data_IF_412044110492
#
_entry.id   IF_412044110492
#
_cell.length_a   1.000
_cell.length_b   1.000
_cell.length_c   1.000
_cell.angle_alpha   90.00
_cell.angle_beta   90.00
_cell.angle_gamma   90.00
#
_symmetry.space_group_name_H-M   'P 1'
#
loop_
_entity.id
_entity.type
_entity.pdbx_description
1 polymer ?
#
# COMPACT_ATOMS: atom_id res chain seq x y z
N UNK A 1 28.85 4.02 2.54
CA UNK A 1 27.91 4.44 1.76
C UNK A 1 27.45 5.62 1.41
N UNK A 2 27.02 6.57 0.60
CA UNK A 2 26.41 7.95 0.60
C UNK A 2 25.25 7.72 0.01
N UNK A 3 23.41 8.02 0.26
CA UNK A 3 22.88 7.65 0.06
C UNK A 3 21.90 8.92 -0.27
N UNK A 4 21.76 9.49 -1.78
CA UNK A 4 21.27 11.04 -1.89
C UNK A 4 19.59 10.91 -2.22
N UNK A 5 19.21 11.53 -1.68
CA UNK A 5 17.65 11.71 -1.75
C UNK A 5 17.45 13.08 -1.89
N UNK A 6 16.03 13.34 -2.61
CA UNK A 6 15.81 14.56 -2.97
C UNK A 6 14.71 15.04 -1.91
N UNK A 7 13.90 14.72 -1.53
CA UNK A 7 12.67 14.51 -0.85
C UNK A 7 13.14 13.73 0.71
N UNK A 8 13.88 12.79 0.93
CA UNK A 8 13.43 11.60 1.85
C UNK A 8 12.99 10.92 1.52
N UNK A 9 12.21 10.32 2.82
CA UNK A 9 11.09 9.04 2.44
C UNK A 9 10.98 8.70 3.42
N UNK A 10 9.35 7.87 3.90
CA UNK A 10 9.52 6.98 5.33
C UNK A 10 9.55 5.85 5.12
N UNK A 11 10.98 5.34 5.56
CA UNK A 11 10.90 3.69 5.92
C UNK A 11 10.15 3.28 7.17
N UNK A 12 9.70 1.86 6.17
CA UNK A 12 9.35 1.32 7.26
C UNK A 12 9.96 -0.13 7.49
N UNK A 13 9.92 -0.75 8.82
CA UNK A 13 10.14 -1.79 8.61
C UNK A 13 9.52 -3.09 8.17
N UNK A 14 9.99 -4.06 7.73
CA UNK A 14 8.58 -5.25 6.70
C UNK A 14 7.97 -5.54 8.22
N UNK A 15 8.74 -5.97 9.12
CA UNK A 15 7.89 -6.57 10.71
C UNK A 15 7.37 -5.20 11.68
N UNK A 16 6.34 -5.19 11.95
CA UNK A 16 6.07 -4.82 13.34
C UNK A 16 6.60 -5.66 14.49
N UNK A 17 6.15 -4.95 15.87
CA UNK A 17 7.05 -5.02 17.12
C UNK A 17 6.80 -6.58 17.27
N UNK A 18 5.81 -7.41 16.97
CA UNK A 18 5.78 -8.91 17.18
C UNK A 18 6.24 -9.46 16.01
N UNK A 19 6.74 -9.24 15.52
CA UNK A 19 7.41 -10.24 13.82
C UNK A 19 6.45 -10.50 13.10
N UNK A 20 5.20 -9.59 13.21
CA UNK A 20 4.01 -9.70 11.55
C UNK A 20 4.44 -9.03 10.52
N UNK A 21 4.44 -9.37 9.07
CA UNK A 21 4.60 -8.38 8.36
C UNK A 21 3.52 -6.99 8.19
N UNK A 22 4.10 -5.88 8.11
CA UNK A 22 3.25 -4.85 7.95
C UNK A 22 1.96 -4.84 7.04
N UNK A 23 2.31 -5.28 5.82
CA UNK A 23 1.20 -5.37 4.92
C UNK A 23 0.00 -6.22 5.05
N UNK A 24 0.28 -7.74 5.93
CA UNK A 24 -0.71 -8.11 6.91
C UNK A 24 -1.29 -7.42 7.51
N UNK A 25 -0.69 -6.91 8.50
CA UNK A 25 -1.49 -5.69 9.57
C UNK A 25 -2.38 -5.01 8.78
N UNK A 26 -1.75 -4.19 7.88
CA UNK A 26 -2.49 -2.96 7.17
C UNK A 26 -3.27 -3.13 6.01
N UNK A 27 -3.54 -4.37 5.25
CA UNK A 27 -4.66 -4.91 4.32
C UNK A 27 -5.36 -5.99 4.62
N UNK A 28 -6.35 -5.57 5.73
CA UNK A 28 -7.95 -6.00 6.31
C UNK A 28 -9.05 -5.15 5.27
N UNK A 29 -9.98 -6.30 5.67
CA UNK A 29 -11.09 -5.32 5.12
C UNK A 29 -11.74 -4.15 6.11
N UNK A 30 -11.43 -4.35 7.24
CA UNK A 30 -11.88 -3.28 8.31
C UNK A 30 -10.82 -2.00 8.40
N UNK A 31 -9.49 -2.20 7.99
CA UNK A 31 -8.77 -1.55 8.04
C UNK A 31 -8.84 -0.05 6.71
N UNK A 32 -9.35 -1.21 5.44
CA UNK A 32 -9.76 -0.57 4.25
C UNK A 32 -11.20 0.36 4.38
N UNK A 33 -11.80 -0.15 5.35
CA UNK A 33 -12.96 0.67 5.72
C UNK A 33 -12.71 1.81 6.24
N UNK A 34 -12.47 1.65 7.26
CA UNK A 34 -11.65 3.02 8.41
C UNK A 34 -10.88 3.73 7.61
N UNK A 35 -10.22 3.39 6.13
CA UNK A 35 -9.58 4.19 5.30
C UNK A 35 -10.34 5.46 4.42
N UNK A 36 -11.56 4.36 4.04
CA UNK A 36 -12.69 5.41 3.51
C UNK A 36 -13.24 6.52 4.70
N UNK A 37 -13.58 6.13 5.71
CA UNK A 37 -14.12 7.27 6.41
C UNK A 37 -13.31 8.33 7.25
N UNK A 38 -11.90 7.73 7.51
CA UNK A 38 -11.34 8.64 8.15
C UNK A 38 -10.06 9.21 7.61
N UNK A 39 -10.33 10.86 7.62
CA UNK A 39 -9.44 11.55 6.57
C UNK A 39 -7.74 11.16 6.63
N UNK A 40 -7.18 11.27 5.50
CA UNK A 40 -5.93 10.69 5.48
C UNK A 40 -4.73 11.71 6.38
N UNK A 41 -5.03 12.93 6.90
CA UNK A 41 -4.61 14.05 7.73
C UNK A 41 -4.19 13.46 8.74
N UNK A 42 -5.69 12.78 9.57
CA UNK A 42 -5.95 12.01 11.02
C UNK A 42 -4.94 11.09 10.97
N UNK A 43 -5.29 10.00 10.05
CA UNK A 43 -4.21 8.72 9.88
C UNK A 43 -2.95 8.88 9.88
N UNK A 44 -2.47 10.29 9.03
CA UNK A 44 -1.18 10.36 8.74
C UNK A 44 -0.25 10.90 10.18
N UNK A 45 -1.15 11.82 11.21
CA UNK A 45 -0.80 12.67 12.41
C UNK A 45 -1.17 11.60 13.31
N UNK A 46 -2.06 10.67 13.41
CA UNK A 46 -1.88 9.15 14.58
C UNK A 46 -1.03 7.96 14.13
N UNK A 47 -0.30 7.70 12.81
CA UNK A 47 1.10 7.00 12.94
C UNK A 47 1.87 7.27 13.18
N UNK A 48 1.91 8.85 12.64
CA UNK A 48 3.46 9.25 13.12
C UNK A 48 3.57 9.40 14.70
N UNK A 49 2.39 9.88 15.42
CA UNK A 49 2.66 9.90 16.53
C UNK A 49 2.89 8.60 17.49
N UNK A 50 2.22 7.61 16.53
CA UNK A 50 2.46 6.37 17.07
C UNK A 50 4.10 5.32 16.47
N UNK A 51 4.91 6.29 16.29
CA UNK A 51 5.90 6.04 15.19
C UNK A 51 6.63 5.12 16.03
N UNK A 52 6.96 4.84 17.30
CA UNK A 52 7.27 3.87 18.04
C UNK A 52 7.27 2.66 18.06
N UNK A 53 6.01 2.40 17.83
CA UNK A 53 5.46 1.02 17.55
C UNK A 53 5.32 0.02 16.24
N UNK A 54 5.63 1.28 15.30
CA UNK A 54 5.71 0.29 13.70
C UNK A 54 7.27 0.86 13.08
N UNK A 55 7.71 1.23 14.21
CA UNK A 55 9.35 0.68 13.47
C UNK A 55 9.11 2.02 12.43
N UNK A 56 8.45 3.36 12.30
CA UNK A 56 8.72 4.33 10.95
C UNK A 56 9.27 5.09 11.14
N UNK A 57 10.44 5.07 10.96
CA UNK A 57 11.83 5.70 10.63
C UNK A 57 11.77 7.09 9.63
N UNK A 58 11.40 7.94 10.06
CA UNK A 58 11.54 9.13 9.01
C UNK A 58 12.67 9.48 8.39
N UNK A 59 13.15 9.84 7.18
CA UNK A 59 14.52 9.61 6.25
C UNK A 59 14.35 10.92 5.73
N UNK A 60 15.38 12.16 6.45
CA UNK A 60 15.76 13.16 5.57
C UNK A 60 16.90 13.27 5.32
N UNK A 61 17.24 13.93 3.65
CA UNK A 61 18.58 14.02 3.73
C UNK A 61 19.38 15.34 4.20
N UNK A 62 18.54 16.37 4.87
CA UNK A 62 19.13 17.79 5.17
C UNK A 62 19.41 17.37 6.54
N UNK A 63 20.72 17.70 7.24
CA UNK A 63 20.96 17.68 8.55
C UNK A 63 20.56 18.91 9.12
N UNK A 64 19.88 19.07 10.62
CA UNK A 64 19.40 20.18 11.62
C UNK A 64 17.95 20.04 11.05
N UNK A 65 17.08 20.03 10.18
CA UNK A 65 15.60 19.72 10.12
C UNK A 65 14.90 19.06 10.89
N UNK A 66 15.32 17.97 11.86
CA UNK A 66 14.58 17.04 11.96
C UNK A 66 14.49 16.21 10.96
N UNK A 67 14.20 14.97 10.96
CA UNK A 67 14.26 13.63 10.01
C UNK A 67 12.95 13.35 9.23
N UNK A 68 12.14 14.42 9.11
CA UNK A 68 10.66 14.63 8.99
C UNK A 68 10.91 15.09 6.99
N UNK A 69 10.30 13.35 6.39
CA UNK A 69 10.05 13.92 4.99
C UNK A 69 9.61 15.30 4.68
N UNK A 70 9.49 16.14 3.68
CA UNK A 70 8.57 17.23 3.48
C UNK A 70 7.67 16.87 2.71
N UNK A 71 6.79 15.53 3.04
CA UNK A 71 5.27 15.21 2.61
C UNK A 71 5.00 14.12 4.04
N UNK A 72 3.88 14.20 4.16
CA UNK A 72 2.64 13.11 4.72
C UNK A 72 3.33 11.75 4.82
N UNK A 73 2.70 10.99 5.66
CA UNK A 73 2.83 9.39 5.75
C UNK A 73 1.45 9.25 4.04
N UNK A 74 1.66 7.82 3.93
CA UNK A 74 1.27 7.87 2.43
C UNK A 74 1.02 8.81 1.74
N UNK A 75 2.01 9.96 1.75
CA UNK A 75 1.62 10.74 0.12
C UNK A 75 2.73 10.26 -0.49
N UNK A 76 3.64 9.10 -0.55
CA UNK A 76 4.21 8.43 -1.42
C UNK A 76 4.28 7.10 -0.71
N UNK A 77 4.81 6.03 -1.88
CA UNK A 77 4.78 4.68 -1.08
C UNK A 77 5.84 4.77 -0.90
N UNK A 78 5.60 3.73 0.84
CA UNK A 78 6.84 3.75 1.61
C UNK A 78 7.68 2.76 0.88
N UNK A 79 9.02 3.19 1.83
CA UNK A 79 10.57 2.23 1.73
C UNK A 79 10.33 1.19 3.05
N UNK A 80 10.52 -0.25 2.52
CA UNK A 80 11.09 -1.04 3.18
C UNK A 80 11.92 -1.39 3.53
N UNK A 81 12.68 -1.13 4.16
CA UNK A 81 14.23 -1.92 4.65
C UNK A 81 14.38 -1.59 6.47
N UNK A 82 14.67 -3.61 6.56
CA UNK A 82 14.80 -4.46 7.92
C UNK A 82 16.28 -3.29 8.88
N UNK A 83 17.05 -3.19 7.80
CA UNK A 83 18.91 -3.03 8.33
C UNK A 83 19.00 -1.86 7.86
N UNK A 84 18.71 -0.76 6.77
CA UNK A 84 18.78 0.19 6.34
C UNK A 84 18.77 1.14 7.41
N UNK A 85 17.84 0.66 8.66
CA UNK A 85 17.82 1.86 10.17
C UNK A 85 19.11 1.54 10.55
N UNK A 86 19.58 0.54 11.11
CA UNK A 86 20.95 -0.01 11.67
C UNK A 86 21.84 0.73 11.24
N UNK A 87 22.28 0.46 9.50
CA UNK A 87 23.02 1.22 8.60
C UNK A 87 23.23 2.72 8.91
N UNK A 88 22.05 3.43 8.77
CA UNK A 88 22.22 4.97 9.29
C UNK A 88 22.85 5.10 10.62
N UNK A 89 22.33 4.46 11.82
CA UNK A 89 22.31 4.42 13.16
C UNK A 89 23.89 4.41 13.54
N UNK A 90 24.73 3.34 12.74
CA UNK A 90 25.94 2.96 12.75
C UNK A 90 27.09 3.97 11.95
N UNK A 91 26.30 4.71 11.06
CA UNK A 91 27.07 5.62 10.07
C UNK A 91 27.18 4.86 9.15
N UNK A 92 27.51 3.72 9.20
CA UNK A 92 28.38 2.75 7.62
C UNK A 92 27.52 3.95 6.20
N UNK A 93 25.81 3.64 6.31
CA UNK A 93 25.06 4.73 5.15
C UNK A 93 24.78 6.25 5.99
N UNK A 94 25.59 6.76 5.31
CA UNK A 94 25.14 8.61 5.77
C UNK A 94 23.86 8.60 4.22
N UNK A 95 23.27 9.65 4.92
CA UNK A 95 22.38 9.97 3.74
C UNK A 95 22.50 11.71 3.66
N UNK A 96 22.55 11.87 1.90
CA UNK A 96 23.08 13.40 1.42
C UNK A 96 21.86 13.83 0.72
N UNK A 97 21.65 14.97 0.38
CA UNK A 97 20.36 16.21 -0.69
C UNK A 97 20.85 15.73 -2.04
N UNK A 98 20.26 16.21 -2.88
CA UNK A 98 20.36 15.78 -4.14
C UNK A 98 21.51 16.40 -4.66
N UNK A 99 21.96 15.44 -5.75
CA UNK A 99 23.58 16.02 -6.18
C UNK A 99 23.01 17.44 -7.10
N UNK A 100 24.03 18.08 -6.85
CA UNK A 100 24.23 19.55 -7.55
C UNK A 100 25.15 19.50 -8.76
N UNK A 101 25.98 18.93 -8.93
CA UNK A 101 27.26 18.81 -10.15
C UNK A 101 28.10 17.60 -9.24
N UNK A 102 28.49 16.73 -10.50
CA UNK A 102 29.38 16.06 -10.67
C UNK A 102 31.13 16.57 -11.07
N UNK A 103 32.00 16.74 -10.17
CA UNK A 103 33.20 17.18 -10.88
C UNK A 103 34.31 16.37 -11.29
N UNK A 104 35.00 16.25 -12.46
CA UNK A 104 36.32 15.39 -13.32
C UNK A 104 36.81 15.01 -12.53
N UNK A 105 36.95 14.94 -10.90
CA UNK A 105 37.83 14.47 -9.78
C UNK A 105 37.53 13.46 -8.53
N UNK A 106 36.52 12.59 -9.04
CA UNK A 106 36.07 12.06 -7.98
C UNK A 106 35.29 12.80 -6.92
N UNK A 107 35.08 13.81 -7.20
CA UNK A 107 34.09 14.90 -6.34
C UNK A 107 32.56 14.46 -6.74
N UNK A 108 31.92 15.33 -5.49
CA UNK A 108 30.81 15.14 -5.51
C UNK A 108 30.10 16.59 -4.91
N UNK A 109 29.49 17.24 -5.51
CA UNK A 109 28.82 18.80 -4.60
C UNK A 109 27.17 18.32 -4.77
N UNK A 110 26.85 18.68 -3.17
CA UNK A 110 25.75 18.16 -2.88
C UNK A 110 24.94 19.92 -3.00
N UNK A 111 23.69 20.06 -3.25
CA UNK A 111 23.18 21.02 -2.68
C UNK A 111 22.96 22.04 -1.75
N UNK A 112 23.52 21.34 -0.92
CA UNK A 112 23.78 21.51 1.08
C UNK A 112 25.08 22.49 0.96
N UNK A 113 25.61 22.70 -0.19
CA UNK A 113 26.96 23.00 -0.38
C UNK A 113 28.17 21.79 0.07
N UNK A 114 27.81 20.84 0.60
CA UNK A 114 29.04 19.33 0.86
C UNK A 114 29.38 18.94 -0.17
N UNK A 115 30.58 18.79 -0.32
CA UNK A 115 31.96 17.65 -1.40
C UNK A 115 32.16 16.94 -0.20
N UNK A 116 31.75 15.72 -1.02
CA UNK A 116 32.24 14.51 -0.66
C UNK A 116 33.36 13.87 -1.94
N UNK A 117 34.56 13.63 -1.40
CA UNK A 117 35.76 13.35 -2.52
C UNK A 117 35.82 12.06 -2.42
N UNK A 118 36.50 11.36 -3.19
CA UNK A 118 37.08 9.93 -3.61
C UNK A 118 35.93 9.02 -3.92
N UNK A 119 34.65 9.39 -4.82
CA UNK A 119 33.82 8.54 -5.12
C UNK A 119 33.79 7.63 -6.23
N UNK A 120 34.22 6.18 -5.85
CA UNK A 120 34.41 5.27 -7.08
C UNK A 120 33.52 5.13 -7.63
N UNK A 121 32.48 5.08 -7.53
CA UNK A 121 30.79 4.11 -8.27
C UNK A 121 29.75 5.33 -7.45
N UNK A 122 29.03 5.63 -9.13
CA UNK A 122 27.67 6.33 -8.24
C UNK A 122 27.06 5.40 -9.10
N UNK A 123 25.40 4.93 -8.54
CA UNK A 123 24.78 3.85 -8.69
C UNK A 123 23.28 4.73 -8.48
N UNK A 124 22.59 4.08 -9.76
CA UNK A 124 21.61 5.20 -9.85
C UNK A 124 20.27 4.53 -10.12
N UNK A 125 19.84 4.94 -8.47
CA UNK A 125 18.32 3.95 -8.33
C UNK A 125 17.02 4.73 -8.66
N UNK A 126 17.11 5.47 -9.83
CA UNK A 126 16.29 6.20 -10.24
C UNK A 126 14.96 5.72 -10.84
N UNK A 127 14.43 4.28 -10.57
CA UNK A 127 13.70 3.91 -11.26
C UNK A 127 13.68 3.28 -12.65
N UNK A 128 12.48 2.81 -13.00
CA UNK A 128 12.33 2.54 -14.56
C UNK A 128 11.03 3.66 -15.09
N UNK A 129 11.26 3.91 -16.45
CA UNK A 129 10.06 3.77 -17.54
C UNK A 129 9.71 2.70 -18.34
N UNK A 130 8.19 2.57 -18.64
CA UNK A 130 7.78 1.37 -18.98
C UNK A 130 7.39 1.49 -20.60
N UNK A 131 7.40 1.26 -22.03
CA UNK A 131 6.67 1.65 -22.94
C UNK A 131 6.58 0.03 -23.73
N UNK A 132 5.12 0.63 -24.39
CA UNK A 132 4.64 -0.44 -24.74
C UNK A 132 4.62 -0.17 -26.33
N UNK A 133 5.71 -0.31 -27.05
CA UNK A 133 5.67 -0.05 -28.61
C UNK A 133 4.81 -0.95 -29.54
N UNK A 134 4.32 -2.17 -29.02
CA UNK A 134 4.22 -3.38 -30.07
C UNK A 134 2.21 -2.96 -30.02
N UNK A 135 1.91 -2.38 -28.80
CA UNK A 135 0.66 -1.91 -28.69
C UNK A 135 0.31 -0.50 -29.33
N UNK A 136 -0.21 -0.40 -30.28
CA UNK A 136 -0.56 1.04 -31.63
C UNK A 136 0.10 1.95 -31.23
N UNK A 137 1.33 1.21 -31.16
CA UNK A 137 2.80 2.36 -31.43
C UNK A 137 3.23 3.13 -30.34
N UNK A 138 2.72 2.50 -29.05
CA UNK A 138 2.72 2.81 -27.49
C UNK A 138 1.49 4.07 -27.20
N UNK A 139 0.34 4.08 -28.31
CA UNK A 139 -0.71 5.21 -28.09
C UNK A 139 -1.66 5.11 -27.51
N UNK A 140 -2.00 3.58 -27.04
CA UNK A 140 -3.27 2.99 -26.68
C UNK A 140 -3.02 2.89 -25.31
N UNK A 141 -1.99 2.87 -24.68
CA UNK A 141 -1.36 2.99 -22.89
C UNK A 141 -0.65 3.59 -23.35
N UNK A 142 -0.81 5.35 -23.12
CA UNK A 142 0.36 5.86 -23.55
C UNK A 142 0.88 6.17 -21.76
N UNK A 143 2.02 5.96 -22.28
CA UNK A 143 3.24 5.49 -20.89
C UNK A 143 3.58 7.36 -19.73
N UNK A 144 3.23 8.27 -20.81
CA UNK A 144 3.76 9.47 -20.29
C UNK A 144 3.56 9.57 -18.44
N UNK A 145 2.88 8.90 -18.59
CA UNK A 145 2.21 8.72 -16.58
C UNK A 145 2.27 7.34 -16.38
N UNK A 146 3.33 6.61 -17.00
CA UNK A 146 3.16 4.80 -16.03
C UNK A 146 2.07 4.14 -15.54
N UNK A 147 0.78 4.44 -16.70
CA UNK A 147 -0.22 4.04 -16.28
C UNK A 147 -0.30 2.76 -15.49
N UNK A 148 0.43 1.70 -14.71
CA UNK A 148 -0.15 0.80 -13.92
C UNK A 148 -0.64 1.09 -12.47
N UNK A 149 -2.05 0.44 -11.73
CA UNK A 149 -2.62 0.26 -10.56
C UNK A 149 -1.79 -0.32 -9.69
N UNK A 150 -0.83 0.21 -9.35
CA UNK A 150 0.33 -0.19 -8.49
C UNK A 150 -0.66 0.59 -6.61
N UNK A 151 -0.44 -1.06 -6.07
CA UNK A 151 -0.96 -1.20 -4.04
C UNK A 151 0.08 -0.19 -3.47
N UNK A 152 0.01 0.57 -2.92
CA UNK A 152 0.39 1.51 -2.16
C UNK A 152 1.03 0.45 -1.21
N UNK A 153 0.60 -0.15 -0.78
CA UNK A 153 1.24 -1.81 0.15
C UNK A 153 0.54 -2.73 -0.18
N UNK A 154 0.76 -3.98 -0.85
CA UNK A 154 0.09 -5.30 -0.72
C UNK A 154 0.93 -5.81 -2.16
N UNK A 155 0.37 -7.40 -2.49
CA UNK A 155 0.75 -7.97 -2.97
C UNK A 155 0.38 -7.46 -4.89
N UNK A 156 1.06 -7.77 -5.92
CA UNK A 156 0.60 -6.98 -7.35
C UNK A 156 0.01 -8.53 -8.07
N UNK A 157 0.44 -9.91 -7.17
CA UNK A 157 -0.02 -11.11 -7.70
C UNK A 157 -1.57 -11.55 -7.60
N UNK A 158 -2.09 -11.03 -5.95
CA UNK A 158 -4.11 -11.49 -6.04
C UNK A 158 -4.60 -10.46 -7.27
N UNK A 159 -3.79 -8.97 -7.53
CA UNK A 159 -4.64 -8.33 -8.59
C UNK A 159 -4.28 -8.48 -9.88
N UNK A 160 -2.97 -10.03 -10.30
CA UNK A 160 -2.93 -9.82 -11.37
C UNK A 160 -3.76 -11.19 -11.66
N UNK A 161 -4.00 -11.93 -11.01
CA UNK A 161 -5.07 -12.87 -11.44
C UNK A 161 -6.23 -12.37 -11.06
N UNK A 162 -7.22 -11.30 -10.20
CA UNK A 162 -8.67 -11.18 -10.62
C UNK A 162 -8.25 -10.30 -11.75
N UNK A 163 -7.85 -9.27 -12.00
CA UNK A 163 -7.57 -8.94 -13.54
C UNK A 163 -7.77 -9.46 -14.68
N UNK A 164 -6.70 -10.49 -14.49
CA UNK A 164 -6.76 -12.00 -15.78
C UNK A 164 -8.09 -12.27 -15.91
N UNK A 165 -8.83 -12.73 -14.88
CA UNK A 165 -10.69 -13.60 -14.46
C UNK A 165 -11.34 -12.48 -14.98
N UNK A 166 -11.48 -11.13 -15.03
CA UNK A 166 -12.19 -9.93 -15.04
C UNK A 166 -12.23 -9.81 -17.09
N UNK A 167 -10.57 -9.91 -17.22
CA UNK A 167 -10.39 -10.12 -18.74
C UNK A 167 -11.40 -11.63 -19.69
N UNK A 168 -11.02 -12.41 -19.03
CA UNK A 168 -11.62 -13.80 -19.76
C UNK A 168 -12.84 -13.65 -19.06
N UNK A 169 -13.89 -13.27 -18.06
CA UNK A 169 -15.36 -13.31 -18.17
C UNK A 169 -16.36 -12.44 -19.08
N UNK A 170 -15.25 -11.00 -19.61
CA UNK A 170 -15.45 -10.13 -20.34
C UNK A 170 -15.19 -10.61 -21.63
N UNK A 171 -14.66 -11.30 -22.06
CA UNK A 171 -14.48 -11.92 -23.41
C UNK A 171 -15.37 -13.29 -23.52
N UNK A 172 -15.78 -13.84 -22.48
CA UNK A 172 -16.75 -15.06 -22.55
C UNK A 172 -18.04 -14.56 -22.67
N UNK A 173 -18.24 -12.96 -22.38
CA UNK A 173 -19.14 -12.27 -22.38
C UNK A 173 -20.17 -12.64 -21.20
N UNK A 174 -19.43 -13.24 -20.45
CA UNK A 174 -20.61 -13.69 -19.30
C UNK A 174 -20.39 -11.89 -17.89
N UNK A 175 -19.71 -11.13 -18.18
CA UNK A 175 -19.36 -9.65 -17.71
C UNK A 175 -19.58 -8.45 -18.95
N UNK A 176 -20.99 -7.76 -18.69
CA UNK A 176 -20.98 -6.78 -19.31
C UNK A 176 -19.59 -5.25 -19.17
N UNK A 177 -18.97 -4.68 -19.59
CA UNK A 177 -18.51 -3.61 -19.22
C UNK A 177 -19.56 -2.38 -19.05
N UNK A 178 -19.33 -1.24 -18.35
CA UNK A 178 -20.12 -0.24 -18.53
C UNK A 178 -19.93 0.53 -19.59
N UNK A 179 -20.50 1.76 -19.91
CA UNK A 179 -20.15 2.72 -20.76
C UNK A 179 -19.24 3.11 -21.12
N UNK A 180 -18.47 3.60 -22.08
CA UNK A 180 -17.62 4.00 -22.25
C UNK A 180 -17.45 5.60 -21.39
N UNK A 181 -18.22 6.02 -21.27
CA UNK A 181 -18.69 7.52 -20.64
C UNK A 181 -18.30 7.22 -19.36
N UNK A 182 -19.04 6.17 -18.75
CA UNK A 182 -19.27 5.57 -17.32
C UNK A 182 -17.03 5.17 -16.89
N UNK A 183 -17.06 4.28 -17.56
CA UNK A 183 -15.49 4.27 -17.84
C UNK A 183 -14.46 5.96 -17.84
N UNK A 184 -14.95 6.29 -18.67
CA UNK A 184 -13.77 7.44 -18.19
C UNK A 184 -14.19 8.73 -17.64
N UNK A 185 -15.42 8.27 -17.18
CA UNK A 185 -15.43 9.27 -15.44
C UNK A 185 -15.06 8.81 -14.17
N UNK A 186 -14.90 7.62 -14.10
CA UNK A 186 -14.44 6.95 -13.12
C UNK A 186 -12.82 6.92 -13.24
N UNK A 187 -12.30 6.94 -14.61
CA UNK A 187 -11.07 7.46 -14.67
C UNK A 187 -10.05 8.65 -14.05
N UNK A 188 -11.50 9.39 -14.54
CA UNK A 188 -11.31 11.02 -13.94
C UNK A 188 -10.93 11.38 -12.76
N UNK A 189 -11.90 10.72 -12.32
CA UNK A 189 -11.80 10.67 -10.72
C UNK A 189 -11.05 9.59 -9.89
N UNK A 190 -10.71 8.86 -10.07
CA UNK A 190 -9.54 8.32 -9.88
C UNK A 190 -8.21 9.34 -10.05
N UNK A 191 -7.74 9.93 -11.31
CA UNK A 191 -6.92 10.97 -11.76
C UNK A 191 -7.11 12.00 -10.49
N UNK A 192 -8.45 12.71 -9.94
CA UNK A 192 -8.21 13.90 -9.34
C UNK A 192 -7.63 13.08 -8.08
N UNK A 193 -8.58 11.98 -7.50
CA UNK A 193 -8.05 11.30 -6.07
C UNK A 193 -6.63 11.20 -5.82
N UNK A 194 -5.78 11.02 -7.16
CA UNK A 194 -4.61 10.46 -6.95
C UNK A 194 -4.10 11.90 -6.81
N UNK A 195 -4.40 13.13 -7.68
CA UNK A 195 -4.11 14.11 -7.44
C UNK A 195 -3.99 15.47 -6.31
N UNK A 196 -4.63 14.61 -5.73
CA UNK A 196 -5.52 15.11 -4.03
C UNK A 196 -4.62 14.36 -3.24
N UNK A 197 -4.40 13.41 -3.22
CA UNK A 197 -3.60 12.17 -2.20
C UNK A 197 -2.28 12.53 -2.30
N UNK A 198 -1.50 12.28 -3.27
CA UNK A 198 -0.62 11.96 -3.73
C UNK A 198 0.40 12.84 -4.25
N UNK A 199 1.77 12.91 -3.89
CA UNK A 199 2.68 13.54 -4.63
C UNK A 199 2.77 13.38 -6.04
N UNK A 200 2.62 14.36 -7.00
CA UNK A 200 2.68 14.66 -8.38
C UNK A 200 4.69 14.25 -8.76
N UNK A 201 4.83 13.08 -8.72
CA UNK A 201 5.86 12.23 -9.44
C UNK A 201 5.56 11.44 -10.48
N UNK A 202 6.71 11.17 -11.55
CA UNK A 202 6.68 9.89 -12.25
C UNK A 202 6.02 8.58 -12.33
N UNK A 203 6.70 8.45 -10.74
CA UNK A 203 6.80 7.48 -9.95
C UNK A 203 5.67 6.66 -9.28
N UNK A 204 4.64 8.24 -9.09
CA UNK A 204 3.25 7.61 -8.22
C UNK A 204 2.00 8.38 -9.08
N UNK A 205 2.14 7.12 -10.46
CA UNK A 205 0.91 7.81 -11.37
C UNK A 205 -0.45 6.97 -11.26
N UNK A 206 -0.81 5.54 -10.73
CA UNK A 206 -2.29 5.31 -10.26
C UNK A 206 -1.40 4.32 -8.99
N UNK A 207 -2.05 4.90 -7.80
CA UNK A 207 -1.72 4.51 -6.32
C UNK A 207 -3.30 4.11 -6.25
N UNK A 208 -3.64 2.78 -6.20
CA UNK A 208 -4.55 2.23 -5.31
C UNK A 208 -4.49 1.42 -4.16
N UNK A 209 -5.82 1.74 -3.51
CA UNK A 209 -5.75 1.12 -2.50
C UNK A 209 -5.75 -0.64 -2.49
N UNK A 210 -5.07 -1.25 -2.09
CA UNK A 210 -4.95 -2.88 -2.33
C UNK A 210 -6.21 -3.69 -1.95
N UNK A 211 -7.20 -3.52 -0.78
CA UNK A 211 -8.19 -4.22 -0.46
C UNK A 211 -8.96 -3.54 -1.38
N UNK A 212 -9.59 -2.49 -1.16
CA UNK A 212 -10.61 -2.14 -2.24
C UNK A 212 -10.48 -2.21 -3.47
N UNK A 213 -9.24 -1.75 -4.67
CA UNK A 213 -8.90 -2.47 -5.79
C UNK A 213 -9.16 -3.89 -5.72
N UNK A 214 -9.15 -4.94 -5.15
CA UNK A 214 -9.41 -6.17 -5.20
C UNK A 214 -10.89 -6.50 -5.25
N UNK A 215 -11.72 -5.76 -4.43
CA UNK A 215 -12.81 -6.17 -3.70
C UNK A 215 -13.74 -5.49 -4.88
N UNK A 216 -13.19 -4.39 -5.29
CA UNK A 216 -13.94 -4.07 -6.76
C UNK A 216 -13.98 -4.98 -7.50
N UNK A 217 -12.76 -5.49 -8.60
CA UNK A 217 -12.95 -6.76 -9.13
C UNK A 217 -13.08 -7.81 -8.98
N UNK A 218 -13.87 -8.10 -7.80
CA UNK A 218 -14.09 -9.22 -7.41
C UNK A 218 -16.08 -9.03 -7.36
N UNK A 219 -16.18 -8.06 -6.91
CA UNK A 219 -17.29 -7.71 -7.27
C UNK A 219 -17.88 -7.63 -8.76
N UNK A 220 -17.24 -6.85 -9.51
CA UNK A 220 -17.41 -7.16 -11.09
C UNK A 220 -17.44 -8.73 -11.83
N UNK A 221 -16.51 -9.69 -11.50
CA UNK A 221 -16.62 -10.77 -11.92
C UNK A 221 -17.71 -12.55 -10.39
N UNK A 222 -18.07 -11.37 -9.77
CA UNK A 222 -19.12 -12.06 -8.77
C UNK A 222 -18.68 -13.10 -8.00
N UNK A 223 -17.66 -12.68 -7.87
CA UNK A 223 -17.06 -13.65 -6.54
C UNK A 223 -16.47 -12.78 -5.31
N UNK A 224 -16.69 -11.78 -5.44
CA UNK A 224 -16.74 -10.68 -3.85
C UNK A 224 -17.51 -11.93 -2.93
N UNK A 225 -17.33 -11.98 -1.65
CA UNK A 225 -17.71 -12.66 -0.14
C UNK A 225 -18.64 -12.04 -0.36
N UNK A 226 -20.00 -12.49 0.83
CA UNK A 226 -20.87 -12.01 1.42
C UNK A 226 -20.26 -10.74 2.33
N UNK A 227 -21.38 -9.29 3.00
CA UNK A 227 -20.96 -8.41 3.30
C UNK A 227 -21.04 -9.12 5.16
N UNK A 228 -20.29 -8.52 6.57
CA UNK A 228 -20.11 -9.23 7.16
C UNK A 228 -21.40 -10.23 8.20
N UNK A 229 -22.25 -9.31 7.92
CA UNK A 229 -24.05 -10.07 8.67
C UNK A 229 -24.57 -11.06 8.17
N UNK A 230 -24.04 -11.48 7.30
CA UNK A 230 -24.50 -12.62 6.15
C UNK A 230 -23.85 -13.68 6.62
N UNK A 231 -22.38 -13.63 6.10
CA UNK A 231 -21.40 -14.67 6.76
C UNK A 231 -21.77 -14.81 8.21
N UNK A 232 -21.72 -13.39 8.66
CA UNK A 232 -21.72 -14.01 10.24
C UNK A 232 -22.36 -14.86 10.61
N UNK A 233 -23.97 -14.69 10.31
CA UNK A 233 -25.08 -16.08 10.47
C UNK A 233 -24.60 -17.44 9.67
N UNK A 234 -24.29 -17.23 9.02
CA UNK A 234 -23.52 -18.66 8.29
C UNK A 234 -22.22 -19.40 8.91
N UNK A 235 -21.42 -18.91 9.29
CA UNK A 235 -20.22 -19.29 9.52
C UNK A 235 -19.46 -17.76 10.34
N UNK A 236 -19.67 -17.89 11.66
CA UNK A 236 -19.16 -16.66 12.47
C UNK A 236 -17.46 -16.84 12.32
N UNK A 237 -16.80 -18.02 12.37
CA UNK A 237 -15.22 -17.93 12.18
C UNK A 237 -14.70 -17.67 11.35
N UNK A 238 -15.48 -17.94 10.08
CA UNK A 238 -15.33 -17.65 8.19
C UNK A 238 -15.20 -15.78 8.29
N UNK A 239 -16.11 -15.55 9.00
CA UNK A 239 -16.54 -14.35 8.89
C UNK A 239 -15.65 -12.92 9.65
N UNK A 240 -15.31 -13.67 10.67
CA UNK A 240 -14.50 -12.42 11.72
C UNK A 240 -13.09 -13.35 10.71
N UNK A 241 -12.58 -14.13 10.52
CA UNK A 241 -11.19 -13.86 9.46
C UNK A 241 -11.33 -13.60 7.94
N UNK A 242 -12.39 -13.06 7.43
CA UNK A 242 -12.38 -12.10 6.36
C UNK A 242 -12.48 -11.08 6.79
N UNK A 243 -12.89 -10.59 7.25
CA UNK A 243 -12.77 -9.08 7.88
C UNK A 243 -11.79 -8.42 8.37
N UNK A 244 -11.59 -9.17 9.63
CA UNK A 244 -10.68 -8.52 10.64
C UNK A 244 -8.89 -9.63 10.50
N UNK A 245 -8.89 -10.36 9.57
CA UNK A 245 -7.36 -10.84 9.29
C UNK A 245 -6.49 -10.72 8.03
N UNK A 246 -5.77 -10.21 7.64
CA UNK A 246 -5.64 -9.88 6.24
C UNK A 246 -5.80 -10.39 5.22
N UNK A 247 -5.83 -9.89 3.77
CA UNK A 247 -7.12 -10.54 2.60
C UNK A 247 -6.46 -11.33 1.62
N UNK A 248 -6.52 -12.55 2.35
CA UNK A 248 -6.14 -13.77 1.52
C UNK A 248 -6.35 -13.21 0.13
N UNK A 249 -5.95 -14.33 -0.85
CA UNK A 249 -6.13 -14.42 -2.13
C UNK A 249 -7.20 -15.63 -2.30
N UNK A 250 -7.25 -16.84 -1.41
CA UNK A 250 -8.23 -17.91 -0.99
C UNK A 250 -9.91 -17.08 -0.86
N UNK A 251 -10.18 -15.99 -0.30
CA UNK A 251 -11.22 -15.41 0.00
C UNK A 251 -12.07 -15.12 -1.14
N UNK A 252 -11.68 -15.00 -2.40
CA UNK A 252 -12.28 -14.65 -3.86
C UNK A 252 -12.31 -16.09 -4.29
N UNK A 253 -11.95 -17.08 -3.55
CA UNK A 253 -12.41 -18.97 -4.03
C UNK A 253 -13.64 -19.31 -3.07
N UNK A 254 -14.07 -18.29 -2.23
CA UNK A 254 -15.42 -18.67 -1.23
C UNK A 254 -16.59 -19.03 -1.93
N UNK A 255 -16.34 -17.83 -2.70
CA UNK A 255 -18.32 -17.68 -3.67
C UNK A 255 -17.76 -17.49 -5.22
N UNK A 256 -19.06 -17.28 -6.00
CA UNK A 256 -18.86 -17.20 -7.45
C UNK A 256 -18.38 -18.37 -8.42
N UNK A 257 -18.22 -17.99 -9.58
CA UNK A 257 -17.73 -19.11 -10.20
C UNK A 257 -16.25 -19.64 -10.01
N UNK A 258 -15.92 -21.14 -10.01
CA UNK A 258 -15.17 -21.79 -10.10
C UNK A 258 -14.69 -21.73 -8.34
N UNK A 259 -15.54 -21.87 -7.88
CA UNK A 259 -15.18 -21.45 -6.00
C UNK A 259 -15.08 -22.93 -5.27
N UNK A 260 -14.25 -22.98 -4.64
CA UNK A 260 -13.61 -24.17 -3.64
C UNK A 260 -13.81 -23.52 -2.63
N UNK A 261 -15.24 -23.35 -1.98
CA UNK A 261 -15.39 -22.85 -0.36
C UNK A 261 -14.77 -23.81 -0.12
N UNK A 262 -14.83 -25.22 0.24
CA UNK A 262 -14.13 -25.94 1.45
C UNK A 262 -13.04 -25.71 1.29
N UNK A 263 -11.86 -25.53 0.41
CA UNK A 263 -10.48 -25.89 0.64
C UNK A 263 -9.87 -24.13 1.12
N UNK A 264 -10.91 -23.08 0.31
CA UNK A 264 -10.44 -21.96 0.89
C UNK A 264 -10.61 -21.70 1.92
N UNK A 265 -11.85 -22.09 2.76
CA UNK A 265 -12.05 -21.63 4.17
C UNK A 265 -11.03 -22.68 5.07
N UNK A 266 -10.38 -24.04 4.55
CA UNK A 266 -9.41 -24.49 5.70
C UNK A 266 -8.65 -23.59 5.41
N UNK A 267 -7.54 -23.31 4.44
CA UNK A 267 -6.47 -21.71 4.20
C UNK A 267 -6.71 -20.80 4.79
N UNK A 268 -7.71 -20.23 4.86
CA UNK A 268 -7.88 -18.56 5.79
C UNK A 268 -8.06 -19.32 7.16
N UNK A 269 -8.78 -20.14 7.59
CA UNK A 269 -8.96 -20.23 9.20
C UNK A 269 -7.27 -21.24 9.83
N UNK A 270 -6.84 -21.51 8.77
CA UNK A 270 -5.50 -22.09 9.40
C UNK A 270 -4.14 -20.79 9.27
N UNK A 271 -4.45 -20.24 8.55
CA UNK A 271 -3.77 -18.83 8.55
C UNK A 271 -4.07 -17.86 9.43
N UNK A 272 -5.45 -17.89 9.66
CA UNK A 272 -6.25 -17.54 11.18
C UNK A 272 -5.39 -17.55 11.88
N UNK A 273 -5.10 -19.15 12.35
CA UNK A 273 -4.64 -19.93 13.47
C UNK A 273 -3.41 -19.96 13.95
N UNK A 274 -2.70 -19.73 12.93
CA UNK A 274 -1.53 -19.29 12.72
C UNK A 274 -0.72 -17.56 13.20
N UNK A 275 -2.03 -17.03 12.65
CA UNK A 275 -1.49 -15.83 13.10
C UNK A 275 -2.18 -15.53 14.55
N UNK A 276 -2.87 -16.10 15.22
CA UNK A 276 -3.86 -16.15 16.51
C UNK A 276 -2.55 -16.78 17.37
N UNK A 277 -2.12 -17.74 17.53
CA UNK A 277 -0.99 -18.34 18.04
C UNK A 277 0.27 -17.46 18.32
N UNK A 278 1.07 -17.16 17.39
CA UNK A 278 2.28 -16.38 17.62
C UNK A 278 1.90 -14.87 17.56
N UNK A 279 0.56 -14.28 17.77
CA UNK A 279 0.76 -12.40 17.89
C UNK A 279 -0.53 -12.55 17.96
N UNK A 280 -1.58 -13.12 18.89
CA UNK A 280 -2.71 -12.85 19.43
C UNK A 280 -3.08 -11.57 20.05
N UNK A 281 -1.93 -10.60 21.03
CA UNK A 281 -1.65 -9.29 21.41
C UNK A 281 -2.27 -8.22 20.49
N UNK A 282 -1.65 -8.53 19.21
CA UNK A 282 -1.23 -7.45 18.40
C UNK A 282 -3.10 -6.66 17.60
N UNK A 283 -3.96 -7.43 17.83
CA UNK A 283 -5.55 -7.56 17.21
C UNK A 283 -6.53 -6.75 17.81
N UNK A 284 -6.57 -7.60 19.19
CA UNK A 284 -7.83 -7.79 19.75
C UNK A 284 -8.26 -6.24 20.72
N UNK A 285 -6.74 -5.79 21.36
CA UNK A 285 -6.68 -4.44 22.04
C UNK A 285 -7.55 -3.18 21.07
N UNK A 286 -6.36 -3.61 19.73
CA UNK A 286 -6.77 -2.03 18.95
C UNK A 286 -8.10 -2.47 18.09
N UNK A 287 -8.93 -3.37 17.90
CA UNK A 287 -9.82 -3.35 16.98
C UNK A 287 -11.19 -3.27 17.86
N UNK A 288 -11.18 -3.64 19.40
CA UNK A 288 -11.55 -3.24 20.30
C UNK A 288 -11.77 -1.70 20.77
N UNK A 289 -10.68 -1.55 20.91
CA UNK A 289 -10.57 0.01 21.24
C UNK A 289 -11.24 0.89 20.60
N UNK A 290 -11.14 0.31 19.14
CA UNK A 290 -11.59 1.95 18.21
C UNK A 290 -13.26 1.31 17.93
N UNK A 291 -13.71 0.07 17.93
CA UNK A 291 -15.33 -0.27 18.05
C UNK A 291 -15.68 0.56 19.37
N UNK A 292 -14.75 0.66 20.41
CA UNK A 292 -15.56 1.05 21.58
C UNK A 292 -15.48 2.57 21.59
N UNK A 293 -14.66 2.89 20.91
CA UNK A 293 -14.69 4.43 20.63
C UNK A 293 -15.58 4.92 19.93
N UNK A 294 -16.24 4.07 18.29
CA UNK A 294 -16.80 4.37 17.81
C UNK A 294 -18.53 4.09 18.59
N UNK A 295 -18.41 3.20 19.46
CA UNK A 295 -19.65 3.04 20.00
C UNK A 295 -19.73 4.06 20.90
N UNK A 296 -18.59 4.70 21.55
CA UNK A 296 -19.07 5.90 22.17
C UNK A 296 -18.94 7.28 21.58
N UNK A 297 -18.51 7.27 20.49
CA UNK A 297 -18.97 8.12 19.82
C UNK A 297 -20.32 8.33 19.07
N UNK A 298 -20.88 7.61 18.80
CA UNK A 298 -21.91 7.04 18.44
C UNK A 298 -22.98 7.49 19.60
N UNK A 299 -22.57 6.79 20.34
CA UNK A 299 -23.25 7.09 21.75
C UNK A 299 -23.75 8.52 22.33
N UNK A 300 -22.69 9.21 22.13
CA UNK A 300 -22.77 11.04 22.74
C UNK A 300 -23.03 11.96 21.60
N UNK A 301 -23.75 11.05 20.34
CA UNK A 301 -24.07 11.87 19.17
C UNK A 301 -25.43 11.44 19.00
N UNK A 302 -26.25 10.66 19.12
CA UNK A 302 -27.46 10.19 18.76
C UNK A 302 -27.88 9.63 20.01
N UNK A 303 -28.03 10.16 20.91
CA UNK A 303 -28.74 10.63 22.25
C UNK A 303 -28.87 12.24 22.38
#
# INVERSE_FOLDING_TARGET
>A
VLLSARRGGWLLNKFCKEGKSFCDHFNTRWNSLIRQFIPKFLRSKFLQNTSNSLSLLPVHPIKGAGYCPVHNLFSTQLGFGTELSLHFATGNVRIKPDIWSLSDGNEVEFVDGTIEKEIDYIILCTGYEFNFEFVENGKLIATHHNDFHLPIAGSKWPIAELQSRLFFEVFSGNVKLPSPFCMKDELEKRRCNISVNYIKTRRHTQIEDHVQFCLELAEMIGVATPPFYKLAFSDFHLAVAVWFYPLFPAQFRICGPFSNKREAKLIILNEMKKEFNNHWNCRFERNIFLILIILIFLWLFLL
#
